data_IF_709989950099
#
_entry.id   IF_709989950099
#
_cell.length_a   1.000
_cell.length_b   1.000
_cell.length_c   1.000
_cell.angle_alpha   90.00
_cell.angle_beta   90.00
_cell.angle_gamma   90.00
#
_symmetry.space_group_name_H-M   'P 1'
#
loop_
_entity.id
_entity.type
_entity.pdbx_description
1 polymer ?
#
# COMPACT_ATOMS: atom_id res chain seq x y z
N UNK A 1 -1.69 -11.14 -6.65
CA UNK A 1 -0.31 -11.30 -6.67
C UNK A 1 0.12 -10.28 -5.51
N UNK A 2 1.50 -10.16 -5.59
CA UNK A 2 2.73 -9.39 -5.10
C UNK A 2 2.85 -8.47 -5.87
N UNK A 3 2.55 -7.15 -5.49
CA UNK A 3 3.00 -6.20 -6.00
C UNK A 3 4.25 -5.90 -5.44
N UNK A 4 5.29 -5.29 -6.77
CA UNK A 4 6.92 -4.94 -6.69
C UNK A 4 6.44 -3.96 -5.41
N UNK A 5 7.55 -3.23 -4.56
CA UNK A 5 7.78 -1.93 -3.69
C UNK A 5 8.62 -1.29 -4.18
N UNK A 6 8.99 -0.23 -4.39
CA UNK A 6 9.50 1.21 -4.94
C UNK A 6 11.01 0.98 -4.85
N UNK A 7 11.92 0.52 -5.30
CA UNK A 7 13.28 0.57 -5.13
C UNK A 7 13.63 2.09 -5.84
N UNK A 8 14.75 1.89 -4.54
CA UNK A 8 15.97 3.34 -4.71
C UNK A 8 16.37 3.91 -5.97
N UNK A 9 16.42 3.02 -7.27
CA UNK A 9 17.33 3.50 -8.04
C UNK A 9 15.92 3.82 -9.11
N UNK A 10 15.06 3.92 -9.16
CA UNK A 10 13.69 3.97 -9.95
C UNK A 10 13.21 5.66 -9.56
N UNK A 11 12.49 6.40 -10.34
CA UNK A 11 11.69 7.32 -10.06
C UNK A 11 10.59 7.27 -9.32
N UNK A 12 9.92 7.78 -8.82
CA UNK A 12 8.45 7.71 -8.31
C UNK A 12 7.23 7.94 -9.43
N UNK A 13 7.84 8.52 -10.59
CA UNK A 13 6.75 8.09 -11.86
C UNK A 13 6.98 6.65 -12.45
N UNK A 14 8.41 6.31 -12.35
CA UNK A 14 8.59 4.90 -13.55
C UNK A 14 7.79 4.24 -12.68
N UNK A 15 7.80 4.22 -11.53
CA UNK A 15 7.28 3.36 -10.48
C UNK A 15 5.89 3.28 -10.13
N UNK A 16 5.21 4.55 -10.55
CA UNK A 16 3.79 4.09 -10.45
C UNK A 16 2.84 3.84 -12.13
N UNK A 17 4.04 4.35 -12.88
CA UNK A 17 3.62 3.35 -14.29
C UNK A 17 3.47 1.80 -14.42
N UNK A 18 4.84 1.60 -13.97
CA UNK A 18 4.69 -0.42 -14.24
C UNK A 18 3.25 -0.73 -12.87
N UNK A 19 3.50 0.38 -11.49
CA UNK A 19 2.18 -0.12 -10.49
C UNK A 19 0.98 0.13 -11.58
N UNK A 20 0.71 0.63 -12.05
CA UNK A 20 -0.42 1.41 -12.69
C UNK A 20 -0.83 -0.21 -13.86
N UNK A 21 0.16 0.15 -14.67
CA UNK A 21 -0.07 -1.33 -15.66
C UNK A 21 -0.61 -2.16 -15.08
N UNK A 22 0.54 -3.21 -13.70
CA UNK A 22 0.17 -4.16 -13.28
C UNK A 22 -1.32 -4.47 -12.37
N UNK A 23 -1.80 -3.08 -12.62
CA UNK A 23 -2.93 -3.25 -11.46
C UNK A 23 -4.48 -2.93 -13.00
N UNK A 24 -3.61 -2.77 -13.99
CA UNK A 24 -4.68 -2.76 -15.00
C UNK A 24 -4.67 -4.45 -15.77
N UNK A 25 -3.57 -4.92 -15.72
CA UNK A 25 -3.36 -6.25 -15.92
C UNK A 25 -3.92 -7.53 -15.28
N UNK A 26 -4.18 -7.08 -13.76
CA UNK A 26 -4.83 -7.41 -13.18
C UNK A 26 -6.55 -7.34 -12.99
N UNK A 27 -6.85 -6.77 -13.24
CA UNK A 27 -8.36 -5.29 -13.48
C UNK A 27 -8.68 -6.65 -15.04
N UNK A 28 -8.00 -6.79 -15.74
CA UNK A 28 -8.52 -7.14 -17.25
C UNK A 28 -8.59 -8.70 -16.94
N UNK A 29 -7.43 -9.32 -16.69
CA UNK A 29 -7.44 -11.08 -16.38
C UNK A 29 -8.85 -11.17 -15.65
N UNK A 30 -9.21 -10.28 -14.48
CA UNK A 30 -10.41 -10.68 -13.27
C UNK A 30 -11.37 -10.43 -14.13
N UNK A 31 -11.55 -9.44 -15.13
CA UNK A 31 -12.98 -9.07 -15.89
C UNK A 31 -12.97 -10.19 -16.77
N UNK A 32 -11.99 -10.79 -17.57
CA UNK A 32 -12.01 -11.97 -18.44
C UNK A 32 -12.29 -13.37 -17.85
N UNK A 33 -11.97 -13.19 -16.66
CA UNK A 33 -12.68 -14.54 -15.90
C UNK A 33 -13.91 -14.10 -15.48
N UNK A 34 -14.13 -13.11 -14.87
CA UNK A 34 -15.64 -12.93 -14.70
C UNK A 34 -16.43 -13.07 -15.34
N UNK A 35 -16.21 -12.47 -16.77
CA UNK A 35 -17.23 -12.91 -18.11
C UNK A 35 -17.52 -14.21 -18.35
N UNK A 36 -16.71 -15.61 -18.46
CA UNK A 36 -16.72 -16.69 -18.92
C UNK A 36 -17.52 -17.51 -17.48
N UNK A 37 -17.95 -16.66 -16.32
CA UNK A 37 -18.85 -17.26 -15.25
C UNK A 37 -19.97 -15.98 -14.97
N UNK A 38 -20.98 -15.56 -16.51
CA UNK A 38 -21.95 -15.06 -16.82
C UNK A 38 -22.95 -15.14 -16.32
N UNK A 39 -23.13 -15.59 -14.98
CA UNK A 39 -24.19 -15.45 -13.59
C UNK A 39 -23.87 -14.60 -12.69
N UNK A 40 -23.00 -13.79 -12.55
CA UNK A 40 -22.38 -13.56 -11.77
C UNK A 40 -23.19 -12.27 -10.50
N UNK A 41 -24.06 -11.83 -10.69
CA UNK A 41 -24.54 -10.97 -9.76
C UNK A 41 -25.58 -10.27 -9.93
N UNK A 42 -27.00 -11.28 -9.08
CA UNK A 42 -27.96 -11.05 -8.93
C UNK A 42 -28.77 -9.56 -7.92
N UNK A 43 -27.91 -8.95 -7.26
CA UNK A 43 -28.14 -7.13 -7.00
C UNK A 43 -26.66 -6.68 -6.97
N UNK A 44 -26.77 -5.14 -6.52
CA UNK A 44 -26.43 -3.88 -6.67
C UNK A 44 -24.91 -4.08 -5.30
N UNK A 45 -25.68 -4.88 -4.39
CA UNK A 45 -25.00 -5.00 -2.84
C UNK A 45 -23.97 -6.07 -3.30
N UNK A 46 -24.13 -7.54 -4.08
CA UNK A 46 -23.08 -8.72 -4.25
C UNK A 46 -22.02 -7.89 -5.19
N UNK A 47 -22.17 -6.73 -5.95
CA UNK A 47 -21.24 -6.38 -6.69
C UNK A 47 -20.65 -5.41 -6.12
N UNK A 48 -21.20 -4.61 -4.98
CA UNK A 48 -20.25 -3.74 -3.70
C UNK A 48 -19.40 -4.49 -3.19
N UNK A 49 -19.64 -5.46 -2.40
CA UNK A 49 -19.25 -6.53 -1.74
C UNK A 49 -17.68 -6.76 -2.74
N UNK A 50 -17.67 -6.88 -4.05
CA UNK A 50 -16.68 -7.67 -5.10
C UNK A 50 -15.89 -6.38 -5.91
N UNK A 51 -16.57 -4.77 -5.42
CA UNK A 51 -15.47 -4.34 -5.74
C UNK A 51 -14.55 -3.82 -4.87
N UNK A 52 -14.24 -4.49 -3.65
CA UNK A 52 -12.73 -4.10 -3.30
C UNK A 52 -11.48 -5.53 -3.64
N UNK A 53 -11.70 -5.33 -5.13
CA UNK A 53 -10.41 -5.67 -4.97
C UNK A 53 -9.06 -4.85 -5.16
N UNK A 54 -7.91 -5.38 -4.50
CA UNK A 54 -7.31 -4.32 -4.06
C UNK A 54 -6.25 -3.36 -5.16
N UNK A 55 -6.26 -4.23 -6.31
CA UNK A 55 -5.57 -3.56 -7.29
C UNK A 55 -6.54 -2.29 -7.74
N UNK A 56 -8.25 -1.95 -7.39
CA UNK A 56 -9.11 -1.24 -7.35
C UNK A 56 -8.60 0.35 -7.09
N UNK A 57 -8.33 -0.02 -5.47
CA UNK A 57 -7.92 0.93 -4.51
C UNK A 57 -6.05 1.64 -4.86
N UNK A 58 -5.21 1.24 -5.39
CA UNK A 58 -4.63 1.27 -5.90
C UNK A 58 -4.78 2.30 -7.00
N UNK A 59 -5.03 1.95 -8.25
CA UNK A 59 -5.63 2.91 -9.06
C UNK A 59 -6.20 4.01 -8.49
N UNK A 60 -7.17 4.25 -7.55
CA UNK A 60 -7.57 5.33 -7.42
C UNK A 60 -7.07 6.17 -6.68
N UNK A 61 -5.79 5.64 -5.64
CA UNK A 61 -4.66 6.12 -4.85
C UNK A 61 -4.13 6.94 -5.84
N UNK A 62 -3.38 6.14 -6.84
CA UNK A 62 -2.61 7.04 -8.19
C UNK A 62 -3.44 8.04 -8.95
N UNK A 63 -4.91 8.00 -9.10
CA UNK A 63 -5.49 9.22 -9.36
C UNK A 63 -5.72 10.34 -8.43
N UNK A 64 -5.64 9.97 -7.67
CA UNK A 64 -6.05 10.86 -6.12
C UNK A 64 -4.17 11.47 -6.30
N UNK A 65 -3.24 11.21 -5.98
CA UNK A 65 -1.93 11.56 -6.42
C UNK A 65 -1.34 12.10 -7.54
N UNK A 66 -2.02 11.96 -9.16
CA UNK A 66 -2.15 12.37 -9.81
C UNK A 66 -3.04 14.00 -10.04
N UNK A 67 -4.46 13.85 -9.49
CA UNK A 67 -5.04 14.83 -9.06
C UNK A 67 -4.43 16.19 -7.33
N UNK A 68 -3.74 15.49 -6.99
CA UNK A 68 -3.47 16.02 -5.65
C UNK A 68 -2.26 17.50 -6.04
N UNK A 69 -2.54 18.71 -5.26
CA UNK A 69 -1.92 19.63 -5.19
C UNK A 69 -0.66 19.63 -4.32
N UNK A 70 -0.67 18.85 -3.09
CA UNK A 70 0.52 18.24 -2.62
C UNK A 70 0.49 17.26 -2.73
N UNK A 71 1.57 16.70 -3.50
CA UNK A 71 1.87 14.95 -3.48
C UNK A 71 2.35 14.06 -2.37
N UNK A 72 2.90 14.94 -1.44
CA UNK A 72 3.33 13.72 0.12
C UNK A 72 2.26 13.25 0.36
N UNK A 73 0.82 13.70 1.37
CA UNK A 73 -0.03 13.18 1.64
C UNK A 73 -0.38 11.52 0.81
N UNK A 74 -0.90 11.94 -0.72
CA UNK A 74 -0.92 11.36 -1.16
C UNK A 74 0.21 9.79 -2.02
N UNK A 75 1.15 10.13 -1.68
CA UNK A 75 2.33 9.14 -1.81
C UNK A 75 2.45 8.40 -1.06
N UNK A 76 2.29 8.76 0.46
CA UNK A 76 2.25 7.77 1.57
C UNK A 76 0.84 7.35 1.98
N UNK A 77 -0.09 7.62 1.41
CA UNK A 77 -1.79 7.06 1.45
C UNK A 77 -1.57 5.94 0.26
N UNK A 78 -0.91 5.99 -0.97
CA UNK A 78 -0.72 5.00 -1.82
C UNK A 78 0.33 3.94 -1.57
N UNK A 79 1.71 4.42 -0.45
CA UNK A 79 2.41 3.61 -0.41
C UNK A 79 1.68 2.29 0.58
N UNK A 80 1.30 2.73 1.98
CA UNK A 80 0.27 2.36 2.87
C UNK A 80 -0.25 1.57 1.61
N UNK A 81 -1.59 1.79 1.03
CA UNK A 81 -2.61 0.70 0.14
C UNK A 81 -1.36 -0.42 -0.44
N UNK A 82 -0.48 -0.20 -1.27
CA UNK A 82 0.38 -0.91 -1.76
C UNK A 82 0.82 -2.21 -0.83
N UNK A 83 1.56 -1.49 0.22
CA UNK A 83 2.20 -2.28 1.33
C UNK A 83 0.96 -3.10 2.03
N UNK A 84 -0.61 -2.85 2.29
CA UNK A 84 -1.72 -3.08 3.24
C UNK A 84 -1.93 -4.48 1.79
N UNK A 85 -1.99 -4.68 0.49
CA UNK A 85 -2.39 -5.15 -0.52
C UNK A 85 -1.35 -6.51 -0.77
N UNK A 86 -0.15 -6.20 -0.72
CA UNK A 86 0.43 -7.49 -0.52
C UNK A 86 0.81 -8.09 0.87
N UNK A 87 0.11 -7.71 1.85
CA UNK A 87 0.38 -8.43 3.52
C UNK A 87 -1.00 -9.06 3.49
N UNK A 88 -2.64 -8.13 2.76
CA UNK A 88 -3.30 -9.06 2.91
C UNK A 88 -3.49 -10.22 3.19
N UNK A 89 -2.93 -11.20 2.21
CA UNK A 89 -2.83 -12.90 2.12
C UNK A 89 -2.10 -13.20 3.70
N UNK A 90 -1.65 -12.15 4.24
CA UNK A 90 -0.52 -13.19 5.32
C UNK A 90 -1.61 -12.83 6.44
N UNK A 91 -2.68 -12.51 6.20
CA UNK A 91 -3.16 -12.98 8.34
C UNK A 91 -2.42 -12.49 8.98
N UNK A 92 -2.06 -11.69 9.20
CA UNK A 92 -1.17 -10.90 9.80
C UNK A 92 -2.10 -10.21 11.48
N UNK A 93 -2.05 -11.16 12.43
CA UNK A 93 -2.62 -10.51 13.52
C UNK A 93 -2.39 -9.83 14.54
N UNK A 94 -2.73 -9.16 15.01
CA UNK A 94 -2.06 -7.86 16.40
C UNK A 94 -1.71 -8.38 17.28
N UNK A 95 -1.51 -9.87 17.63
CA UNK A 95 -1.15 -10.97 18.84
C UNK A 95 0.48 -11.11 18.13
N UNK A 96 1.24 -11.14 16.81
CA UNK A 96 1.96 -11.36 15.63
C UNK A 96 2.54 -10.02 15.74
N UNK A 97 3.57 -9.44 16.28
CA UNK A 97 4.35 -8.72 16.15
C UNK A 97 5.41 -8.63 15.05
N UNK A 98 5.52 -8.00 13.56
CA UNK A 98 6.04 -8.66 12.91
C UNK A 98 7.21 -7.58 12.12
N UNK A 99 8.41 -7.23 12.79
CA UNK A 99 9.05 -6.68 12.75
C UNK A 99 9.99 -6.48 11.09
N UNK A 100 9.61 -7.25 10.28
CA UNK A 100 10.04 -7.89 8.79
C UNK A 100 8.91 -6.95 8.01
N UNK A 101 7.24 -7.09 9.12
CA UNK A 101 6.84 -5.67 7.89
C UNK A 101 7.02 -4.71 8.49
N UNK A 102 7.30 -4.45 9.48
CA UNK A 102 7.63 -2.96 10.20
C UNK A 102 8.71 -2.55 9.02
N UNK A 103 9.90 -3.00 8.73
CA UNK A 103 11.01 -2.85 8.24
C UNK A 103 10.64 -2.26 6.65
N UNK A 104 9.89 -3.76 6.24
CA UNK A 104 9.56 -3.52 4.95
C UNK A 104 8.63 -2.39 4.31
N UNK A 105 7.84 -1.99 5.77
CA UNK A 105 6.77 -0.66 5.20
C UNK A 105 7.63 1.15 5.54
N UNK A 106 8.75 0.81 6.40
CA UNK A 106 9.45 1.90 6.49
C UNK A 106 10.61 2.13 5.16
N UNK A 107 11.19 0.97 4.77
CA UNK A 107 12.21 1.22 3.65
C UNK A 107 10.96 1.36 2.38
N UNK A 108 9.87 0.98 2.16
CA UNK A 108 9.06 1.52 0.78
C UNK A 108 8.65 2.94 1.06
N UNK A 109 8.67 3.26 2.61
CA UNK A 109 8.45 4.67 2.38
C UNK A 109 9.70 5.56 2.14
N UNK A 110 10.65 5.38 2.90
CA UNK A 110 11.99 6.19 2.78
C UNK A 110 12.15 6.05 1.08
N UNK A 111 11.79 4.71 0.16
CA UNK A 111 12.41 4.92 -1.16
C UNK A 111 11.29 5.77 -1.86
N UNK A 112 10.47 6.62 -1.21
CA UNK A 112 9.64 7.91 -2.04
C UNK A 112 10.06 9.10 -1.51
N UNK A 113 11.23 8.93 -1.13
CA UNK A 113 12.11 10.18 -0.58
C UNK A 113 10.86 10.65 0.33
N UNK A 114 10.70 10.44 1.00
CA UNK A 114 9.24 10.57 2.14
C UNK A 114 10.25 10.93 3.34
N UNK A 115 10.21 12.22 4.13
CA UNK A 115 11.07 12.53 5.21
C UNK A 115 11.12 11.53 6.59
N UNK A 116 12.14 11.57 7.48
CA UNK A 116 11.89 10.32 8.44
C UNK A 116 11.26 10.47 9.46
N UNK A 117 11.07 11.76 9.76
CA UNK A 117 10.07 12.84 10.47
C UNK A 117 8.35 11.95 10.35
N UNK A 118 8.01 12.52 8.87
CA UNK A 118 6.86 11.82 8.51
C UNK A 118 5.98 10.66 8.51
N UNK A 119 7.24 9.45 7.95
CA UNK A 119 7.91 8.04 8.06
C UNK A 119 7.19 7.67 9.27
N UNK A 120 7.85 8.04 10.55
CA UNK A 120 7.67 7.81 12.13
C UNK A 120 6.18 8.46 12.51
N UNK A 121 5.79 9.78 12.38
CA UNK A 121 4.31 9.42 12.33
C UNK A 121 3.54 9.14 11.46
N UNK A 122 3.74 8.79 10.35
CA UNK A 122 2.79 7.82 10.32
C UNK A 122 2.64 6.28 10.42
N UNK A 123 4.02 5.96 11.37
CA UNK A 123 3.94 4.29 11.49
C UNK A 123 3.81 4.27 12.73
N UNK A 124 3.20 5.45 14.04
CA UNK A 124 2.38 5.20 14.64
C UNK A 124 1.12 5.80 14.60
N UNK A 125 0.85 6.02 13.49
CA UNK A 125 -0.90 6.38 13.26
C UNK A 125 -1.49 5.09 13.67
N UNK A 126 -3.27 5.29 13.45
CA UNK A 126 -3.71 4.85 13.43
C UNK A 126 -4.01 4.32 11.72
N UNK A 127 -3.52 4.63 10.86
CA UNK A 127 -3.51 4.07 9.52
C UNK A 127 -2.99 2.91 8.87
N UNK A 128 -1.92 2.80 9.86
CA UNK A 128 -0.66 1.91 10.17
C UNK A 128 -1.52 0.40 10.55
N UNK A 129 -1.72 -0.92 10.34
CA UNK A 129 -2.04 -1.84 10.58
C UNK A 129 -1.23 -2.19 11.91
N UNK A 130 -2.30 -2.76 12.81
CA UNK A 130 -1.50 -2.83 14.01
C UNK A 130 -0.45 -3.77 14.35
N UNK A 131 0.02 -5.12 13.50
CA UNK A 131 0.38 -5.51 13.39
C UNK A 131 2.37 -4.97 12.94
N UNK A 132 2.03 -3.68 11.88
CA UNK A 132 3.44 -3.29 11.55
C UNK A 132 3.24 -1.91 12.08
N UNK A 133 2.75 -1.31 12.84
CA UNK A 133 2.56 -0.12 13.80
C UNK A 133 3.56 -0.11 15.16
N UNK A 134 4.14 0.97 15.21
CA UNK A 134 4.61 1.08 16.33
C UNK A 134 4.48 1.83 17.73
N UNK A 135 4.30 1.16 18.46
CA UNK A 135 3.72 1.38 20.09
C UNK A 135 4.72 2.38 20.86
N UNK A 136 4.57 3.69 20.26
CA UNK A 136 5.98 4.50 20.87
C UNK A 136 6.10 6.21 20.47
N UNK A 137 6.59 6.77 20.88
CA UNK A 137 6.81 8.36 20.48
C UNK A 137 7.22 8.38 18.92
N UNK A 138 6.90 9.60 18.48
CA UNK A 138 7.63 9.74 17.59
C UNK A 138 9.55 9.57 17.32
N UNK A 139 9.69 10.45 18.25
CA UNK A 139 11.26 10.53 18.56
C UNK A 139 12.15 9.27 18.41
N UNK A 140 11.34 8.12 19.58
CA UNK A 140 11.84 7.11 19.85
C UNK A 140 11.47 5.93 18.31
N UNK A 141 10.39 6.54 18.16
CA UNK A 141 9.94 5.32 16.63
C UNK A 141 11.20 6.29 15.14
N UNK A 142 11.63 7.59 15.16
CA UNK A 142 12.57 7.65 13.90
C UNK A 142 13.79 7.42 14.30
N UNK A 143 14.48 7.45 15.63
CA UNK A 143 15.54 6.51 15.97
C UNK A 143 15.48 4.77 15.57
N UNK A 144 14.61 4.53 16.22
CA UNK A 144 14.04 3.48 15.96
C UNK A 144 14.53 2.43 14.38
N UNK A 145 13.64 3.54 13.51
CA UNK A 145 13.41 3.25 11.67
C UNK A 145 14.81 3.56 11.12
N UNK A 146 15.22 4.87 11.85
CA UNK A 146 17.19 4.85 10.96
C UNK A 146 17.92 3.60 11.59
N UNK A 147 17.41 2.69 12.57
CA UNK A 147 18.56 1.59 13.06
C UNK A 147 17.97 0.59 11.93
N UNK A 148 16.78 0.33 11.47
CA UNK A 148 16.43 -0.46 10.78
C UNK A 148 16.99 -0.18 8.84
N UNK A 149 17.14 0.42 8.89
CA UNK A 149 17.35 1.27 7.19
C UNK A 149 18.97 1.77 7.23
N UNK A 150 19.89 1.02 8.41
CA UNK A 150 21.33 1.02 8.00
C UNK A 150 22.21 -0.07 6.87
#
# INVERSE_FOLDING_TARGET
>A
MRLPFKANDETTEEYIAVIKELCIIQHEDTWYKDKSHAVLYPDLEDAKKKVAKPHYWILNSIDEYDAAEDKQPALLTMAQIVFNTNNYSEKLVSENENIEAKTELAQSLVNFDIEMSAIAEHMISMDVPKYARLMMDAATAETQIAEWLK
#
